data_IF_181090967694
#
_entry.id   IF_181090967694
#
_cell.length_a   1.000
_cell.length_b   1.000
_cell.length_c   1.000
_cell.angle_alpha   90.00
_cell.angle_beta   90.00
_cell.angle_gamma   90.00
#
_symmetry.space_group_name_H-M   'P 1'
#
loop_
_entity.id
_entity.type
_entity.pdbx_description
1 polymer ?
#
# COMPACT_ATOMS: atom_id res chain seq x y z
N UNK A 1 51.71 -35.06 -76.98
CA UNK A 1 51.00 -35.15 -76.47
C UNK A 1 50.70 -34.30 -74.92
N UNK A 2 51.04 -33.13 -74.94
CA UNK A 2 50.91 -32.80 -73.49
C UNK A 2 49.57 -32.21 -73.04
N UNK A 3 49.60 -32.43 -71.75
CA UNK A 3 48.27 -32.16 -70.92
C UNK A 3 48.21 -31.34 -70.01
N UNK A 4 48.15 -29.99 -70.42
CA UNK A 4 47.24 -28.56 -69.42
C UNK A 4 47.07 -29.25 -68.34
N UNK A 5 47.24 -29.25 -67.30
CA UNK A 5 46.23 -29.31 -65.79
C UNK A 5 46.41 -27.52 -65.57
N UNK A 6 44.99 -27.61 -65.51
CA UNK A 6 44.31 -26.08 -65.09
C UNK A 6 44.52 -26.61 -63.60
N UNK A 7 45.08 -25.53 -62.48
CA UNK A 7 45.15 -25.02 -61.15
C UNK A 7 44.01 -24.12 -61.35
N UNK A 8 43.04 -24.64 -60.71
CA UNK A 8 41.63 -23.91 -59.92
C UNK A 8 42.03 -23.66 -58.12
N UNK A 9 42.32 -22.09 -58.56
CA UNK A 9 42.47 -21.43 -56.91
C UNK A 9 40.86 -21.12 -56.56
N UNK A 10 40.43 -22.17 -55.27
CA UNK A 10 39.06 -21.66 -54.69
C UNK A 10 40.06 -20.44 -54.04
N UNK A 11 39.29 -19.88 -53.89
CA UNK A 11 39.15 -18.74 -52.90
C UNK A 11 37.90 -18.88 -51.91
N UNK A 12 38.58 -18.55 -50.59
CA UNK A 12 37.76 -19.33 -49.28
C UNK A 12 37.48 -17.95 -48.61
N UNK A 13 36.37 -17.35 -49.28
CA UNK A 13 35.93 -15.94 -48.40
C UNK A 13 35.51 -16.41 -47.24
N UNK A 14 36.22 -16.51 -45.72
CA UNK A 14 36.10 -16.03 -44.68
C UNK A 14 34.68 -15.34 -44.52
N UNK A 15 33.19 -15.63 -44.49
CA UNK A 15 32.39 -14.83 -44.18
C UNK A 15 32.64 -15.04 -42.61
N UNK A 16 32.86 -13.94 -41.92
CA UNK A 16 32.58 -13.77 -40.37
C UNK A 16 31.03 -13.75 -40.35
N UNK A 17 30.51 -14.29 -39.68
CA UNK A 17 28.69 -14.71 -39.32
C UNK A 17 29.63 -13.97 -38.15
N UNK A 18 29.19 -12.56 -37.66
CA UNK A 18 28.72 -11.33 -36.52
C UNK A 18 27.26 -11.95 -36.06
N UNK A 19 27.04 -13.21 -35.52
CA UNK A 19 26.20 -12.98 -34.70
C UNK A 19 26.41 -12.26 -33.24
N UNK A 20 25.23 -11.24 -33.78
CA UNK A 20 24.81 -10.03 -32.64
C UNK A 20 23.92 -10.98 -31.42
N UNK A 21 24.44 -11.52 -30.10
CA UNK A 21 23.70 -12.24 -29.13
C UNK A 21 22.88 -10.83 -28.96
N UNK A 22 21.54 -10.95 -29.84
CA UNK A 22 20.35 -9.97 -28.73
C UNK A 22 20.50 -10.38 -27.18
N UNK A 23 20.77 -10.17 -26.48
CA UNK A 23 21.10 -9.90 -24.95
C UNK A 23 19.55 -8.88 -24.97
N UNK A 24 18.67 -9.84 -24.62
CA UNK A 24 17.60 -8.88 -24.38
C UNK A 24 17.16 -8.45 -22.69
N UNK A 25 18.03 -7.25 -22.38
CA UNK A 25 18.19 -7.08 -21.10
C UNK A 25 16.73 -6.52 -20.45
N UNK A 26 15.92 -7.65 -19.83
CA UNK A 26 14.66 -8.02 -19.39
C UNK A 26 15.05 -6.67 -17.98
N UNK A 27 14.69 -5.40 -17.97
CA UNK A 27 14.48 -4.24 -17.16
C UNK A 27 13.98 -4.41 -16.16
N UNK A 28 13.62 -5.92 -15.26
CA UNK A 28 12.72 -5.92 -14.24
C UNK A 28 12.90 -4.33 -13.21
N UNK A 29 11.87 -4.14 -13.53
CA UNK A 29 11.38 -2.73 -12.84
C UNK A 29 11.30 -3.59 -11.28
N UNK A 30 11.93 -2.66 -9.93
CA UNK A 30 11.87 -3.17 -9.18
C UNK A 30 10.56 -3.05 -8.85
N UNK A 31 9.89 -3.89 -8.17
CA UNK A 31 8.47 -3.88 -8.04
C UNK A 31 8.41 -3.72 -6.60
N UNK A 32 7.86 -2.12 -6.93
CA UNK A 32 7.87 -1.58 -5.36
C UNK A 32 6.58 -1.70 -5.64
N UNK A 33 6.16 -2.36 -4.67
CA UNK A 33 5.05 -2.99 -4.07
C UNK A 33 4.24 -1.42 -3.44
N UNK A 34 3.79 -0.92 -4.38
CA UNK A 34 2.89 0.62 -3.53
C UNK A 34 2.59 0.41 -2.39
N UNK A 35 3.01 0.95 -1.48
CA UNK A 35 2.67 0.94 -0.18
C UNK A 35 1.56 1.67 0.29
N UNK A 36 0.03 0.95 1.35
CA UNK A 36 -1.54 1.79 0.64
C UNK A 36 -0.91 2.80 1.54
N UNK A 37 -0.30 2.82 2.24
CA UNK A 37 -0.61 4.83 2.79
C UNK A 37 0.05 6.13 1.77
N UNK A 38 0.73 5.52 0.51
CA UNK A 38 0.82 6.28 -0.53
C UNK A 38 -0.54 6.41 -1.24
N UNK A 39 -1.55 5.42 -1.34
CA UNK A 39 -2.86 5.88 -2.33
C UNK A 39 -3.51 6.42 -1.18
N UNK A 40 -3.22 6.38 -0.12
CA UNK A 40 -4.32 6.85 1.00
C UNK A 40 -4.15 8.43 0.84
N UNK A 41 -3.05 8.66 0.79
CA UNK A 41 -2.22 10.40 0.58
C UNK A 41 -3.16 11.28 -0.64
N UNK A 42 -3.60 10.57 -1.70
CA UNK A 42 -4.53 11.05 -2.62
C UNK A 42 -6.04 11.31 -2.09
N UNK A 43 -6.25 10.74 -0.92
CA UNK A 43 -7.49 11.33 -0.28
C UNK A 43 -7.23 12.27 0.67
N UNK A 44 -6.40 12.74 0.65
CA UNK A 44 -5.90 14.01 1.63
C UNK A 44 -6.81 15.49 1.29
N UNK A 45 -7.27 15.55 2.70
CA UNK A 45 -8.52 16.67 3.01
C UNK A 45 -10.23 16.40 2.34
N UNK A 46 -10.29 15.24 1.63
CA UNK A 46 -11.52 15.13 1.30
C UNK A 46 -12.73 15.03 2.70
N UNK A 47 -13.73 15.46 2.65
CA UNK A 47 -14.21 16.12 3.46
C UNK A 47 -15.62 15.59 3.32
N UNK A 48 -16.32 14.81 5.16
CA UNK A 48 -17.77 13.75 4.80
C UNK A 48 -18.66 15.05 4.20
N UNK A 49 -18.57 15.62 4.48
CA UNK A 49 -19.70 16.43 3.46
C UNK A 49 -19.99 16.95 2.34
N UNK A 50 -18.83 17.36 2.02
CA UNK A 50 -18.39 18.54 0.77
C UNK A 50 -18.10 17.57 -0.15
N UNK A 51 -17.64 16.63 0.46
CA UNK A 51 -17.25 15.26 -0.66
C UNK A 51 -17.80 14.30 -0.77
N UNK A 52 -19.04 14.31 -0.21
CA UNK A 52 -19.80 12.60 -0.01
C UNK A 52 -20.06 11.84 -0.71
N UNK A 53 -19.67 12.47 -2.31
CA UNK A 53 -20.34 11.44 -3.38
C UNK A 53 -18.94 10.76 -3.75
N UNK A 54 -17.69 11.45 -3.31
CA UNK A 54 -16.64 11.00 -4.23
C UNK A 54 -16.50 9.88 -2.54
N UNK A 55 -16.70 10.55 -1.14
CA UNK A 55 -15.90 8.91 -0.39
C UNK A 55 -17.37 8.24 -0.37
N UNK A 56 -18.17 8.29 -0.34
CA UNK A 56 -19.78 6.81 -0.51
C UNK A 56 -18.80 6.25 -1.62
N UNK A 57 -18.43 6.75 -2.82
CA UNK A 57 -17.81 5.67 -4.22
C UNK A 57 -16.80 4.91 -3.60
N UNK A 58 -15.97 5.91 -2.90
CA UNK A 58 -14.62 5.05 -2.62
C UNK A 58 -15.10 4.26 -1.17
N UNK A 59 -15.60 4.71 -0.07
CA UNK A 59 -16.05 3.51 1.18
C UNK A 59 -17.11 2.12 1.14
N UNK A 60 -17.74 2.40 -0.09
CA UNK A 60 -19.06 1.77 -0.48
C UNK A 60 -20.14 1.86 0.72
N UNK A 61 -19.94 2.96 1.85
CA UNK A 61 -20.93 3.19 2.69
C UNK A 61 -21.21 4.78 2.60
N UNK A 62 -21.83 5.31 2.50
CA UNK A 62 -21.91 6.39 3.04
C UNK A 62 -21.51 7.39 4.74
N UNK A 63 -20.78 8.62 4.49
CA UNK A 63 -19.83 8.85 5.43
C UNK A 63 -20.95 9.42 6.80
N UNK A 64 -22.06 9.99 6.35
CA UNK A 64 -22.66 10.89 6.69
C UNK A 64 -23.61 10.20 8.26
N UNK A 65 -23.59 9.10 7.30
CA UNK A 65 -24.65 8.28 8.57
C UNK A 65 -23.64 6.49 8.88
N UNK A 66 -22.47 6.43 8.70
CA UNK A 66 -21.45 5.58 9.52
C UNK A 66 -20.43 6.40 9.89
N UNK A 67 -20.15 5.67 11.10
CA UNK A 67 -18.42 6.28 11.27
C UNK A 67 -17.66 5.38 10.30
N UNK A 68 -16.72 6.10 9.86
CA UNK A 68 -15.53 5.67 8.62
C UNK A 68 -13.96 5.48 8.50
N UNK A 69 -13.86 5.66 9.36
CA UNK A 69 -12.14 5.45 9.69
C UNK A 69 -12.16 3.54 9.25
N UNK A 70 -12.93 2.87 9.52
CA UNK A 70 -12.74 1.43 9.19
C UNK A 70 -12.72 0.99 7.90
N UNK A 71 -14.02 1.69 7.49
CA UNK A 71 -14.44 1.25 5.97
C UNK A 71 -13.16 2.13 4.98
N UNK A 72 -12.55 3.43 5.06
CA UNK A 72 -11.66 4.17 4.95
C UNK A 72 -10.41 3.36 4.44
N UNK A 73 -9.96 2.80 5.66
CA UNK A 73 -8.52 1.48 5.86
C UNK A 73 -8.69 0.45 5.11
N UNK A 74 -9.90 0.13 4.92
CA UNK A 74 -10.62 -1.55 3.82
C UNK A 74 -10.84 -1.29 2.36
N UNK A 75 -11.48 -0.12 2.29
CA UNK A 75 -11.02 0.71 0.80
C UNK A 75 -9.62 1.16 0.22
N UNK A 76 -8.80 1.30 0.89
CA UNK A 76 -7.36 1.33 0.71
C UNK A 76 -6.79 -0.05 0.63
N UNK A 77 -6.92 -0.68 1.55
CA UNK A 77 -6.33 -2.25 1.26
C UNK A 77 -7.03 -2.98 -0.19
N UNK A 78 -8.67 -2.57 -0.24
CA UNK A 78 -8.59 -2.89 -1.45
C UNK A 78 -7.94 -2.61 -2.65
N UNK A 79 -7.93 -1.80 -2.72
CA UNK A 79 -7.27 -1.34 -4.23
C UNK A 79 -5.93 -1.50 -4.50
N UNK A 80 -5.34 -2.31 -3.18
CA UNK A 80 -4.05 -2.64 -3.52
C UNK A 80 -3.99 -4.95 -3.60
N UNK A 81 -5.54 -4.73 -3.41
CA UNK A 81 -5.81 -6.55 -3.45
C UNK A 81 -5.08 -7.63 -2.29
N UNK A 82 -5.15 -6.29 -1.12
CA UNK A 82 -4.77 -7.09 0.04
C UNK A 82 -5.71 -7.16 0.85
N UNK A 83 -5.61 -8.22 2.18
CA UNK A 83 -6.73 -8.47 2.99
C UNK A 83 -7.07 -7.99 3.68
N UNK A 84 -8.79 -7.42 3.89
CA UNK A 84 -9.42 -6.56 4.23
C UNK A 84 -9.94 -6.91 5.69
N UNK A 85 -10.44 -6.40 6.37
CA UNK A 85 -11.08 -6.61 7.78
C UNK A 85 -12.09 -7.54 8.12
N UNK A 86 -13.02 -7.49 6.97
CA UNK A 86 -13.96 -9.01 6.62
C UNK A 86 -13.60 -10.15 6.49
N UNK A 87 -12.04 -10.62 6.35
CA UNK A 87 -11.46 -11.56 6.36
C UNK A 87 -11.58 -12.06 7.63
N UNK A 88 -11.61 -11.36 8.46
CA UNK A 88 -11.26 -11.76 10.43
C UNK A 88 -12.42 -11.72 10.91
N UNK A 89 -13.19 -11.07 10.65
CA UNK A 89 -14.23 -10.03 11.19
C UNK A 89 -16.23 -9.97 10.95
N UNK A 90 -17.11 -10.42 11.35
CA UNK A 90 -18.46 -9.92 11.33
C UNK A 90 -18.42 -9.07 10.81
N UNK A 91 -17.84 -7.92 11.57
CA UNK A 91 -17.93 -6.22 11.54
C UNK A 91 -17.31 -5.50 10.89
N UNK A 92 -17.02 -5.46 10.05
CA UNK A 92 -15.76 -5.25 9.00
C UNK A 92 -15.61 -3.60 8.99
N UNK A 93 -17.25 -2.89 9.43
CA UNK A 93 -16.93 -1.27 9.46
C UNK A 93 -16.12 -0.78 11.23
N UNK A 94 -16.28 -1.88 12.14
CA UNK A 94 -15.32 -1.23 13.92
C UNK A 94 -14.14 -1.04 13.14
N UNK A 95 -13.52 -0.10 13.96
CA UNK A 95 -11.81 -0.16 14.16
C UNK A 95 -11.40 -1.36 14.70
N UNK A 96 -12.20 -2.09 15.47
CA UNK A 96 -11.59 -3.37 16.29
C UNK A 96 -11.27 -4.63 15.55
N UNK A 97 -11.88 -4.83 14.36
CA UNK A 97 -11.83 -5.17 13.48
C UNK A 97 -10.33 -5.65 13.00
N UNK A 98 -10.35 -4.90 12.65
CA UNK A 98 -8.15 -4.79 12.40
C UNK A 98 -7.39 -5.38 13.81
N UNK A 99 -7.83 -5.91 14.88
CA UNK A 99 -7.39 -6.36 16.23
C UNK A 99 -6.64 -7.47 15.53
N UNK A 100 -6.97 -8.16 14.51
CA UNK A 100 -6.97 -9.97 13.92
C UNK A 100 -6.21 -9.84 12.49
N UNK A 101 -6.50 -8.98 12.07
CA UNK A 101 -5.95 -8.64 10.66
C UNK A 101 -4.43 -8.97 10.14
N UNK A 102 -3.67 -9.35 9.60
CA UNK A 102 -2.13 -9.94 9.30
C UNK A 102 -1.28 -9.71 10.60
N UNK A 103 -0.31 -9.88 10.50
CA UNK A 103 0.98 -9.94 12.01
C UNK A 103 0.54 -8.78 12.48
N UNK A 104 0.58 -9.19 13.88
CA UNK A 104 1.21 -8.19 15.14
C UNK A 104 2.57 -7.92 15.02
N UNK A 105 3.00 -6.39 14.67
CA UNK A 105 4.23 -5.66 14.95
C UNK A 105 4.68 -5.15 15.79
N UNK A 106 5.54 -4.78 16.83
CA UNK A 106 5.22 -3.69 17.96
C UNK A 106 6.24 -2.60 17.44
N UNK A 107 7.47 -2.72 16.29
CA UNK A 107 7.78 -1.39 15.26
C UNK A 107 6.92 -0.79 14.48
N UNK A 108 6.70 0.02 14.61
CA UNK A 108 5.93 0.38 12.68
C UNK A 108 6.77 0.57 11.69
N UNK A 109 6.16 0.04 11.01
CA UNK A 109 6.74 0.94 9.14
C UNK A 109 6.13 2.03 8.65
N UNK A 110 6.20 2.53 7.69
CA UNK A 110 5.01 3.25 7.34
C UNK A 110 3.89 2.55 6.38
N UNK A 111 2.76 2.65 6.37
CA UNK A 111 1.99 2.01 5.88
C UNK A 111 1.18 0.87 6.88
N UNK A 112 2.06 0.41 8.29
CA UNK A 112 1.21 -0.48 9.21
C UNK A 112 -0.14 0.27 9.44
N UNK A 113 -1.13 -0.50 10.04
CA UNK A 113 -2.38 -0.28 10.46
C UNK A 113 -2.53 -0.71 12.33
N UNK A 114 -2.64 1.30 12.69
CA UNK A 114 -2.38 1.31 13.84
C UNK A 114 -4.18 1.29 14.76
N UNK A 115 -4.10 0.81 15.51
CA UNK A 115 -5.73 1.06 16.17
C UNK A 115 -5.65 1.48 17.54
N UNK A 116 -6.51 2.18 17.91
CA UNK A 116 -6.19 3.17 19.08
C UNK A 116 -8.00 3.13 19.35
N UNK A 117 -8.05 3.01 21.06
CA UNK A 117 -8.90 3.28 22.21
C UNK A 117 -9.87 4.24 21.51
N UNK A 118 -11.26 4.51 21.54
CA UNK A 118 -11.60 5.40 21.47
C UNK A 118 -13.70 5.21 22.00
N UNK A 119 -13.91 6.31 22.85
CA UNK A 119 -15.63 6.25 23.50
C UNK A 119 -15.53 4.75 24.35
N UNK A 120 -16.21 3.63 23.95
CA UNK A 120 -16.60 2.47 24.40
C UNK A 120 -15.97 1.83 24.33
N UNK A 121 -16.01 0.10 25.14
CA UNK A 121 -14.28 -0.98 25.12
C UNK A 121 -14.54 -1.63 23.46
N UNK A 122 -15.69 -1.45 23.28
CA UNK A 122 -15.87 -1.72 21.65
C UNK A 122 -15.90 -0.79 20.73
N UNK A 123 -15.50 0.66 20.67
CA UNK A 123 -15.44 1.44 19.62
C UNK A 123 -13.69 1.44 19.63
N UNK A 124 -13.59 2.38 18.74
CA UNK A 124 -12.08 2.40 17.99
C UNK A 124 -11.60 3.80 16.82
N UNK A 125 -10.84 3.80 16.95
CA UNK A 125 -9.93 3.98 15.44
C UNK A 125 -8.85 3.28 15.08
N UNK A 126 -8.96 3.15 13.32
CA UNK A 126 -8.58 3.16 12.91
C UNK A 126 -7.12 3.78 11.62
N UNK A 127 -6.12 3.55 11.69
CA UNK A 127 -5.77 4.48 10.44
C UNK A 127 -3.98 3.80 9.86
N UNK A 128 -3.47 4.00 9.14
CA UNK A 128 -2.23 4.24 8.70
C UNK A 128 -1.06 4.75 9.02
N UNK A 129 -0.13 3.79 9.98
CA UNK A 129 1.03 4.72 10.43
C UNK A 129 2.00 5.82 8.96
N UNK A 130 2.23 6.82 9.43
CA UNK A 130 3.30 7.25 8.96
C UNK A 130 4.38 7.43 9.11
N UNK A 131 4.26 7.86 10.53
CA UNK A 131 5.76 8.51 11.05
C UNK A 131 5.76 8.57 12.81
N UNK A 132 6.87 8.38 13.46
CA UNK A 132 6.50 9.11 14.69
C UNK A 132 7.75 10.27 15.11
N UNK A 133 6.96 10.79 16.18
CA UNK A 133 7.35 12.10 16.51
C UNK A 133 7.54 12.59 18.05
N UNK A 134 8.56 12.80 18.39
CA UNK A 134 8.37 13.01 19.99
C UNK A 134 8.40 14.36 20.16
N UNK A 135 7.31 15.01 21.28
CA UNK A 135 7.04 16.01 21.68
C UNK A 135 7.04 16.37 23.33
N UNK A 136 7.76 16.83 23.73
CA UNK A 136 7.86 17.20 25.14
C UNK A 136 8.31 15.50 25.89
N UNK A 137 9.19 14.94 25.35
CA UNK A 137 9.39 13.71 26.18
C UNK A 137 8.31 12.21 25.41
N UNK A 138 7.20 12.89 25.07
CA UNK A 138 6.62 11.76 24.58
C UNK A 138 6.27 11.32 22.79
N UNK A 139 6.01 10.00 23.07
CA UNK A 139 6.33 9.95 21.36
C UNK A 139 4.62 9.34 20.72
N UNK A 140 4.87 9.99 19.55
CA UNK A 140 3.36 10.31 18.54
C UNK A 140 3.41 9.53 17.75
N UNK A 141 2.60 8.73 16.83
CA UNK A 141 2.43 8.56 15.40
C UNK A 141 1.42 9.49 14.85
N UNK A 142 2.19 9.58 13.67
CA UNK A 142 1.98 10.48 12.70
C UNK A 142 0.39 8.94 11.46
N UNK A 143 -1.05 9.79 12.38
CA UNK A 143 -1.58 8.49 11.53
C UNK A 143 -2.67 8.95 9.89
N UNK A 144 -2.20 8.35 8.84
CA UNK A 144 -3.03 9.13 8.43
C UNK A 144 -4.87 8.28 8.08
N UNK A 145 -5.90 8.81 7.85
CA UNK A 145 -6.67 7.68 8.63
C UNK A 145 -8.21 8.57 8.08
N UNK A 146 -9.02 7.86 7.73
CA UNK A 146 -10.47 8.93 7.61
C UNK A 146 -11.34 9.25 8.79
N UNK A 147 -12.25 9.83 8.48
CA UNK A 147 -12.84 10.38 9.91
C UNK A 147 -12.56 10.61 10.76
N UNK A 148 -11.20 11.57 10.47
CA UNK A 148 -10.27 12.37 11.54
C UNK A 148 -11.19 13.79 11.79
N UNK A 149 -11.76 13.93 12.59
CA UNK A 149 -12.45 15.43 12.31
C UNK A 149 -13.53 15.74 11.00
N UNK A 150 -14.52 14.78 10.73
CA UNK A 150 -15.04 14.22 9.53
C UNK A 150 -14.42 14.31 8.22
N UNK A 151 -13.17 14.46 7.98
CA UNK A 151 -12.04 14.47 6.87
C UNK A 151 -11.14 13.38 6.59
N UNK A 152 -10.81 12.90 5.62
CA UNK A 152 -9.15 12.25 5.68
C UNK A 152 -8.14 13.15 5.98
N UNK A 153 -7.48 12.97 7.24
CA UNK A 153 -6.47 13.83 7.41
C UNK A 153 -5.18 12.97 8.49
N UNK A 154 -4.27 13.87 8.75
CA UNK A 154 -2.55 12.65 9.32
C UNK A 154 -3.58 14.19 10.64
N UNK A 155 -3.06 12.99 11.60
CA UNK A 155 -3.62 13.18 13.08
C UNK A 155 -2.37 12.59 13.84
N UNK A 156 -2.16 13.29 15.06
CA UNK A 156 -1.20 12.74 15.87
C UNK A 156 -2.26 12.28 17.21
N UNK A 157 -1.56 10.64 17.11
CA UNK A 157 -2.32 10.23 18.10
C UNK A 157 -0.88 9.65 19.51
N UNK A 158 -0.90 9.90 20.54
CA UNK A 158 0.13 9.31 21.83
C UNK A 158 0.56 8.00 21.41
N UNK A 159 1.17 7.69 21.25
CA UNK A 159 2.25 5.96 20.64
C UNK A 159 1.35 4.90 21.74
N UNK A 160 1.83 5.37 22.82
CA UNK A 160 1.15 4.40 24.42
C UNK A 160 -0.05 3.96 24.58
N UNK A 161 -0.82 4.69 23.28
CA UNK A 161 -1.86 4.16 23.25
C UNK A 161 -3.02 3.69 22.11
N UNK A 162 -2.09 3.05 21.32
CA UNK A 162 -1.67 2.18 20.24
C UNK A 162 -2.52 0.96 20.91
N UNK A 163 -3.52 0.37 20.96
CA UNK A 163 -3.55 -1.08 20.93
C UNK A 163 -3.15 -1.96 20.28
N UNK A 164 -2.84 -1.89 18.95
CA UNK A 164 -2.23 -2.89 18.33
C UNK A 164 -1.66 -2.20 17.11
N UNK A 165 -0.88 -2.52 16.49
CA UNK A 165 -0.14 -2.41 15.05
C UNK A 165 -0.01 -3.51 14.11
N UNK A 166 -0.47 -3.67 13.10
CA UNK A 166 -0.95 -4.22 12.09
C UNK A 166 -0.06 -4.32 10.57
N UNK A 167 0.81 -5.40 10.52
CA UNK A 167 1.30 -5.37 9.07
C UNK A 167 0.13 -6.49 7.76
N UNK A 168 0.14 -5.96 7.09
CA UNK A 168 -1.05 -6.79 5.88
C UNK A 168 0.13 -6.40 4.86
N UNK A 169 0.56 -7.75 4.30
CA UNK A 169 1.45 -8.29 2.82
C UNK A 169 0.75 -8.73 2.18
#
# INVERSE_FOLDING_TARGET
MLKKIAKILILFSLLASCSKSNESYSYELPETKLNPVHTAYFYLNLQEKQDRKALKRLLGVDPVYYEWCAAFVNAILEIHYLPTSDTVSDYPLTARSFLKLGEKVYVPQQGDIVVFPRGEAWQGHVGFYVSTVEIDGIEYYNILGGNQNNKVSIERYPAYRAISIRRVE
#
